data_IF_489566762962
#
_entry.id   IF_489566762962
#
_cell.length_a   1.000
_cell.length_b   1.000
_cell.length_c   1.000
_cell.angle_alpha   90.00
_cell.angle_beta   90.00
_cell.angle_gamma   90.00
#
_symmetry.space_group_name_H-M   'P 1'
#
loop_
_entity.id
_entity.type
_entity.pdbx_description
1 polymer ?
#
# COMPACT_ATOMS: atom_id res chain seq x y z
N UNK A 1 -0.17 -14.32 13.99
CA UNK A 1 -0.96 -13.06 14.01
C UNK A 1 0.11 -11.97 13.94
N UNK A 2 1.09 -11.88 14.67
CA UNK A 2 1.74 -10.55 15.30
C UNK A 2 2.39 -10.54 13.87
N UNK A 3 3.38 -11.37 13.25
CA UNK A 3 4.28 -10.79 12.34
C UNK A 3 2.94 -10.26 10.71
N UNK A 4 1.94 -11.02 10.47
CA UNK A 4 1.31 -10.78 9.97
C UNK A 4 0.30 -8.98 10.03
N UNK A 5 0.39 -8.83 11.11
CA UNK A 5 -0.02 -7.49 11.57
C UNK A 5 0.89 -6.12 11.48
N UNK A 6 2.73 -6.90 11.74
CA UNK A 6 3.44 -6.53 11.67
C UNK A 6 3.81 -5.91 9.93
N UNK A 7 3.45 -6.77 8.92
CA UNK A 7 3.47 -6.74 7.82
C UNK A 7 2.40 -5.72 7.17
N UNK A 8 1.10 -5.80 7.10
CA UNK A 8 0.49 -4.65 7.52
C UNK A 8 0.86 -3.23 7.49
N UNK A 9 1.34 -3.19 9.00
CA UNK A 9 1.99 -1.99 9.18
C UNK A 9 3.05 -1.17 8.30
N UNK A 10 3.88 -2.36 7.99
CA UNK A 10 5.06 -1.74 6.81
C UNK A 10 4.60 -1.84 5.55
N UNK A 11 3.41 -2.18 5.31
CA UNK A 11 3.01 -2.02 3.65
C UNK A 11 2.31 -0.34 4.06
N UNK A 12 1.72 -0.51 4.82
CA UNK A 12 1.13 1.03 5.17
C UNK A 12 1.81 2.34 4.89
N UNK A 13 3.26 1.84 5.44
CA UNK A 13 3.94 2.75 5.66
C UNK A 13 4.53 3.13 4.11
N UNK A 14 4.84 2.32 3.12
CA UNK A 14 5.43 2.42 1.99
C UNK A 14 4.58 3.09 0.92
N UNK A 15 4.59 4.52 0.97
CA UNK A 15 3.68 5.51 0.37
C UNK A 15 3.63 5.36 -1.35
N UNK A 16 4.73 5.12 -1.46
CA UNK A 16 5.16 4.72 -2.97
C UNK A 16 5.17 3.28 -3.98
N UNK A 17 4.42 2.42 -1.92
CA UNK A 17 4.34 1.10 -2.85
C UNK A 17 2.77 0.86 -3.64
N UNK A 18 2.71 0.79 -4.67
CA UNK A 18 1.19 0.78 -5.29
C UNK A 18 0.44 0.24 -4.74
N UNK A 19 -1.08 0.33 -4.69
CA UNK A 19 -2.03 -0.68 -3.57
C UNK A 19 -2.32 -1.86 -4.39
N UNK A 20 -1.82 -2.37 -5.94
CA UNK A 20 -2.14 -3.37 -6.13
C UNK A 20 -1.11 -4.29 -5.81
N UNK A 21 -0.08 -3.73 -5.54
CA UNK A 21 1.37 -4.53 -5.12
C UNK A 21 0.97 -4.58 -4.02
N UNK A 22 0.73 -4.16 -2.42
CA UNK A 22 0.49 -3.95 -1.63
C UNK A 22 -0.80 -4.99 -1.28
N UNK A 23 -1.88 -5.42 -1.87
CA UNK A 23 -2.52 -6.00 -1.49
C UNK A 23 -2.04 -8.04 -2.09
N UNK A 24 -1.13 -7.95 -3.29
CA UNK A 24 -0.40 -8.87 -3.33
C UNK A 24 0.51 -9.85 -2.06
N UNK A 25 1.28 -8.42 -1.68
CA UNK A 25 2.26 -8.97 -0.49
C UNK A 25 1.19 -9.29 0.55
N UNK A 26 0.15 -8.23 1.10
CA UNK A 26 -0.88 -8.67 1.93
C UNK A 26 -1.51 -10.28 2.02
N UNK A 27 -1.78 -10.20 0.65
CA UNK A 27 -2.10 -11.76 0.46
C UNK A 27 -1.43 -13.22 0.87
N UNK A 28 -0.15 -12.87 0.09
CA UNK A 28 0.92 -14.03 0.29
C UNK A 28 1.19 -14.16 1.44
N UNK A 29 1.02 -12.84 2.44
CA UNK A 29 1.74 -12.80 3.78
C UNK A 29 0.72 -13.69 4.55
N UNK A 30 -0.53 -13.92 4.22
CA UNK A 30 -2.15 -14.73 4.71
C UNK A 30 -1.68 -16.26 4.50
N UNK A 31 -0.39 -16.92 3.82
CA UNK A 31 -0.37 -18.14 3.43
C UNK A 31 1.38 -18.51 3.52
N UNK A 32 1.95 -17.70 3.91
CA UNK A 32 3.45 -18.07 4.17
C UNK A 32 4.00 -18.69 4.98
N UNK A 33 4.78 -19.32 5.57
CA UNK A 33 5.35 -19.84 6.22
C UNK A 33 6.49 -18.93 7.13
N UNK A 34 6.50 -19.27 8.43
CA UNK A 34 6.60 -17.90 9.30
C UNK A 34 8.35 -17.60 8.84
N UNK A 35 9.17 -18.22 8.06
CA UNK A 35 10.45 -17.79 8.29
C UNK A 35 10.39 -17.30 6.69
N UNK A 36 9.33 -17.33 5.51
CA UNK A 36 9.28 -16.48 4.71
C UNK A 36 8.38 -14.58 5.25
N UNK A 37 7.58 -14.94 6.15
CA UNK A 37 7.07 -13.97 6.86
C UNK A 37 8.28 -12.99 7.31
N UNK A 38 9.51 -13.51 8.37
CA UNK A 38 10.41 -13.00 8.70
C UNK A 38 11.54 -12.21 7.53
N UNK A 39 11.81 -13.04 6.67
CA UNK A 39 12.37 -12.28 5.60
C UNK A 39 11.41 -10.99 4.33
N UNK A 40 10.14 -11.73 4.59
CA UNK A 40 9.44 -10.44 4.18
C UNK A 40 9.59 -8.83 4.95
N UNK A 41 9.20 -9.65 5.85
CA UNK A 41 9.77 -8.29 6.66
C UNK A 41 11.01 -7.57 7.06
N UNK A 42 11.86 -8.22 6.69
CA UNK A 42 13.52 -7.73 6.57
C UNK A 42 13.44 -6.63 5.11
N UNK A 43 12.97 -7.59 3.94
CA UNK A 43 12.73 -6.89 2.81
C UNK A 43 11.81 -5.24 3.06
N UNK A 44 10.69 -5.33 3.67
CA UNK A 44 9.87 -4.27 3.74
C UNK A 44 10.87 -3.11 4.79
N UNK A 45 11.28 -3.66 5.76
CA UNK A 45 12.27 -2.41 6.90
C UNK A 45 13.02 -1.66 5.95
N UNK A 46 13.95 -2.93 4.99
CA UNK A 46 15.47 -2.11 4.21
C UNK A 46 14.46 -0.95 2.69
N UNK A 47 13.13 -1.36 2.71
CA UNK A 47 12.24 -0.37 1.38
C UNK A 47 12.00 0.92 2.53
N UNK A 48 11.33 0.94 3.37
CA UNK A 48 11.12 1.86 4.48
C UNK A 48 12.41 3.02 4.64
N UNK A 49 13.34 2.37 4.83
CA UNK A 49 14.89 3.00 5.29
C UNK A 49 15.18 4.11 3.65
N UNK A 50 15.20 2.99 2.92
CA UNK A 50 15.48 3.76 1.37
C UNK A 50 14.66 4.55 0.95
N UNK A 51 13.59 4.40 1.31
CA UNK A 51 12.45 5.41 1.56
C UNK A 51 12.17 6.48 1.93
N UNK A 52 12.50 6.76 3.06
CA UNK A 52 13.21 7.82 4.25
C UNK A 52 14.17 8.69 3.84
N UNK A 53 15.24 7.46 3.08
CA UNK A 53 16.18 8.38 2.74
C UNK A 53 16.42 9.20 1.24
N UNK A 54 15.20 8.88 0.83
CA UNK A 54 14.48 9.08 -0.80
C UNK A 54 14.04 10.57 -0.21
N UNK A 55 13.40 10.35 1.05
CA UNK A 55 11.96 11.85 1.09
C UNK A 55 13.34 12.80 1.34
N UNK A 56 14.34 12.62 2.74
CA UNK A 56 14.76 13.25 3.00
C UNK A 56 15.73 13.85 2.02
N UNK A 57 16.19 13.32 1.03
CA UNK A 57 17.10 13.81 -0.08
C UNK A 57 16.05 14.64 -0.78
N UNK A 58 14.76 14.34 -1.25
CA UNK A 58 14.12 15.59 -2.10
C UNK A 58 13.75 16.63 -1.27
N UNK A 59 13.45 16.28 0.04
CA UNK A 59 13.61 17.66 0.89
C UNK A 59 14.19 18.52 1.33
N UNK A 60 15.90 18.27 1.04
CA UNK A 60 16.88 18.92 0.94
C UNK A 60 16.92 19.70 -0.13
N UNK A 61 16.48 19.00 -1.65
CA UNK A 61 16.84 19.61 -2.79
C UNK A 61 15.65 20.81 -3.09
N UNK A 62 14.40 19.81 -2.59
CA UNK A 62 12.92 20.99 -3.02
C UNK A 62 12.01 21.29 -1.41
N UNK A 63 12.39 22.68 -0.79
CA UNK A 63 11.96 22.59 0.55
C UNK A 63 10.05 22.66 0.23
N UNK A 64 9.76 22.27 -0.69
CA UNK A 64 8.45 22.96 -1.01
C UNK A 64 7.87 20.98 -1.60
N UNK A 65 9.05 20.20 -1.37
CA UNK A 65 8.23 18.28 -1.69
C UNK A 65 7.75 18.08 -0.55
N UNK A 66 7.29 18.82 0.95
CA UNK A 66 6.60 17.84 1.81
C UNK A 66 5.24 18.17 1.57
N UNK A 67 5.03 19.47 0.92
CA UNK A 67 4.16 19.77 0.47
C UNK A 67 3.59 19.13 -0.73
N UNK A 68 3.98 19.03 -1.45
CA UNK A 68 4.01 18.41 -3.01
C UNK A 68 3.56 16.55 -2.68
N UNK A 69 4.15 16.13 -1.42
CA UNK A 69 4.14 14.52 -1.31
C UNK A 69 2.86 14.36 -0.32
N UNK A 70 2.41 15.25 0.50
CA UNK A 70 0.86 15.54 1.12
C UNK A 70 -0.17 15.58 0.10
N UNK A 71 0.28 16.47 -0.92
CA UNK A 71 -1.05 16.53 -2.08
C UNK A 71 -1.04 15.43 -2.50
N UNK A 72 0.21 14.57 -3.13
CA UNK A 72 0.31 13.23 -3.73
C UNK A 72 -0.14 11.97 -2.77
N UNK A 73 -0.61 12.10 -1.39
CA UNK A 73 -1.15 10.92 -1.13
C UNK A 73 -2.20 11.00 -0.80
N UNK A 74 -2.97 12.49 -0.10
CA UNK A 74 -4.38 12.77 0.02
C UNK A 74 -4.85 12.13 -1.50
N UNK A 75 -4.17 12.51 -2.86
CA UNK A 75 -4.64 11.64 -4.19
C UNK A 75 -4.31 10.77 -4.49
N UNK A 76 -3.42 9.63 -3.76
CA UNK A 76 -3.64 8.28 -4.16
C UNK A 76 -4.99 7.92 -3.06
N UNK A 77 -4.91 8.21 -1.79
CA UNK A 77 -6.30 7.99 -0.71
C UNK A 77 -7.02 7.56 -1.94
N UNK A 78 -7.81 9.49 -2.34
CA UNK A 78 -8.79 9.32 -2.98
C UNK A 78 -9.12 8.22 -4.32
N UNK A 79 -7.93 8.19 -5.21
CA UNK A 79 -7.74 7.72 -6.17
C UNK A 79 -8.25 5.90 -5.82
N UNK A 80 -7.48 5.48 -4.70
CA UNK A 80 -7.99 4.13 -3.92
C UNK A 80 -9.08 4.27 -3.58
N UNK A 81 -10.23 5.03 -2.72
CA UNK A 81 -11.13 5.18 -2.49
C UNK A 81 -12.20 4.65 -3.37
N UNK A 82 -12.28 5.72 -4.64
CA UNK A 82 -13.05 6.01 -5.74
C UNK A 82 -12.97 4.27 -6.54
N UNK A 83 -11.67 3.80 -6.29
CA UNK A 83 -11.50 2.56 -7.69
C UNK A 83 -12.35 1.59 -6.78
N UNK A 84 -12.23 1.42 -5.32
CA UNK A 84 -13.05 0.52 -4.73
C UNK A 84 -14.53 0.43 -5.05
N UNK A 85 -14.99 2.29 -4.76
CA UNK A 85 -16.41 2.39 -4.87
C UNK A 85 -16.95 1.57 -6.78
N UNK A 86 -15.84 1.98 -7.42
CA UNK A 86 -16.31 1.79 -8.98
C UNK A 86 -16.34 0.32 -8.52
N UNK A 87 -15.51 -0.55 -8.48
CA UNK A 87 -15.03 -2.20 -8.18
C UNK A 87 -16.49 -2.96 -7.59
N UNK A 88 -17.07 -1.76 -6.66
CA UNK A 88 -18.38 -2.68 -5.77
C UNK A 88 -19.49 -2.00 -6.28
N UNK A 89 -19.20 -0.82 -7.13
CA UNK A 89 -20.42 -0.81 -8.19
C UNK A 89 -20.88 -1.63 -9.57
N UNK A 90 -19.43 -1.97 -9.89
CA UNK A 90 -19.74 -3.23 -11.21
C UNK A 90 -19.81 -4.84 -10.76
N UNK A 91 -19.68 -4.59 -9.21
CA UNK A 91 -20.05 -5.84 -8.70
C UNK A 91 -21.33 -6.27 -8.28
N UNK A 92 -22.14 -5.18 -7.78
CA UNK A 92 -23.42 -4.96 -7.27
C UNK A 92 -24.23 -5.03 -8.81
N UNK A 93 -23.71 -4.10 -9.58
CA UNK A 93 -24.28 -3.93 -10.88
C UNK A 93 -24.43 -5.83 -11.96
N UNK A 94 -23.31 -6.59 -11.76
CA UNK A 94 -23.52 -8.00 -11.78
C UNK A 94 -24.25 -9.41 -10.84
N UNK A 95 -24.26 -8.89 -9.87
CA UNK A 95 -25.47 -9.87 -9.16
C UNK A 95 -26.75 -9.04 -9.14
N UNK A 96 -26.69 -8.07 -10.07
CA UNK A 96 -28.52 -7.74 -10.21
C UNK A 96 -28.73 -8.53 -12.16
N UNK A 97 -27.91 -8.65 -12.64
CA UNK A 97 -27.75 -8.73 -14.32
C UNK A 97 -27.97 -10.75 -14.29
N UNK A 98 -27.39 -11.24 -13.12
CA UNK A 98 -28.08 -12.77 -13.11
C UNK A 98 -29.00 -12.90 -12.41
N UNK A 99 -29.76 -12.25 -12.03
CA UNK A 99 -30.90 -12.32 -11.29
C UNK A 99 -32.48 -12.34 -12.04
N UNK A 100 -32.04 -11.75 -13.74
CA UNK A 100 -33.09 -11.82 -14.88
C UNK A 100 -33.13 -12.95 -15.49
#
# INVERSE_FOLDING_TARGET
MDKQKRIQTLVDKLYFLPWAESQKILQGAMRAPAAALDKLIGVLEDALKKQDAMVAKMIEADPEFPKKLDTFMNQQIHDAAVKVEAGEQAAAQQRFSDFD
#
